data_IF_649295137524
#
_entry.id   IF_649295137524
#
_cell.length_a   1.000
_cell.length_b   1.000
_cell.length_c   1.000
_cell.angle_alpha   90.00
_cell.angle_beta   90.00
_cell.angle_gamma   90.00
#
_symmetry.space_group_name_H-M   'P 1'
#
loop_
_entity.id
_entity.type
_entity.pdbx_description
1 polymer ?
#
# COMPACT_ATOMS: atom_id res chain seq x y z
N UNK A 1 75.89 23.42 17.98
CA UNK A 1 74.43 24.27 18.23
C UNK A 1 73.76 23.28 16.91
N UNK A 2 72.92 22.81 16.73
CA UNK A 2 72.29 22.30 15.56
C UNK A 2 70.97 22.30 15.53
N UNK A 3 70.56 23.33 14.52
CA UNK A 3 69.13 23.60 14.79
C UNK A 3 68.37 22.42 14.17
N UNK A 4 67.46 22.11 14.65
CA UNK A 4 66.31 20.62 13.91
C UNK A 4 65.03 21.75 13.72
N UNK A 5 65.28 21.71 12.39
CA UNK A 5 63.94 22.03 11.49
C UNK A 5 62.60 21.24 11.95
N UNK A 6 61.43 21.50 12.21
CA UNK A 6 59.93 20.84 12.18
C UNK A 6 59.54 20.41 11.14
N UNK A 7 59.46 19.55 10.95
CA UNK A 7 58.88 18.44 9.73
C UNK A 7 57.21 18.97 9.65
N UNK A 8 57.02 19.32 8.08
CA UNK A 8 55.70 20.09 7.49
C UNK A 8 55.10 19.00 8.07
N UNK A 9 54.14 18.66 8.38
CA UNK A 9 53.09 17.57 8.60
C UNK A 9 52.26 18.12 7.02
N UNK A 10 51.75 17.10 6.25
CA UNK A 10 50.77 17.36 4.69
C UNK A 10 49.44 17.69 5.56
N UNK A 11 49.43 18.96 4.81
CA UNK A 11 47.77 19.31 4.89
C UNK A 11 46.70 18.33 3.85
N UNK A 12 45.98 17.70 4.75
CA UNK A 12 44.71 17.14 4.36
C UNK A 12 44.08 18.00 3.71
N UNK A 13 44.18 18.10 2.22
CA UNK A 13 43.09 18.34 1.57
C UNK A 13 41.61 19.00 2.27
N UNK A 14 40.60 19.29 2.31
CA UNK A 14 39.28 19.05 2.99
C UNK A 14 38.67 18.27 2.03
N UNK A 15 38.40 17.00 1.76
CA UNK A 15 37.73 16.61 0.62
C UNK A 15 36.09 17.18 0.84
N UNK A 16 35.53 17.76 -0.04
CA UNK A 16 34.26 18.61 -0.31
C UNK A 16 33.89 17.26 -0.65
N UNK A 17 32.67 16.66 0.20
CA UNK A 17 31.76 15.80 -0.32
C UNK A 17 30.90 16.38 -1.42
N UNK A 18 30.61 15.73 -2.52
CA UNK A 18 29.73 16.40 -3.44
C UNK A 18 28.10 17.16 -2.82
N UNK A 19 27.62 18.08 -2.56
CA UNK A 19 26.77 19.01 -2.06
C UNK A 19 25.95 18.17 -3.69
N UNK A 20 25.23 17.08 -3.52
CA UNK A 20 24.21 17.00 -4.40
C UNK A 20 23.06 18.38 -4.38
N UNK A 21 22.67 18.72 -5.30
CA UNK A 21 21.90 20.12 -5.41
C UNK A 21 20.32 19.33 -4.79
N UNK A 22 19.72 19.44 -3.71
CA UNK A 22 18.34 18.55 -3.65
C UNK A 22 17.77 19.37 -4.13
N UNK A 23 16.13 19.03 -4.95
CA UNK A 23 15.45 19.63 -5.65
C UNK A 23 14.18 19.39 -4.57
N UNK A 24 13.12 20.63 -4.04
CA UNK A 24 12.19 20.58 -3.50
C UNK A 24 11.38 19.97 -4.43
N UNK A 25 10.26 19.20 -3.73
CA UNK A 25 8.81 18.42 -3.96
C UNK A 25 7.66 18.93 -3.78
N UNK A 26 6.59 18.50 -4.35
CA UNK A 26 5.12 18.86 -3.60
C UNK A 26 4.76 18.38 -2.62
N UNK A 27 5.82 17.54 -1.92
CA UNK A 27 5.74 17.05 -0.21
C UNK A 27 6.21 17.98 0.33
N UNK A 28 6.03 17.88 1.69
CA UNK A 28 6.31 19.30 2.79
C UNK A 28 7.49 18.38 3.24
N UNK A 29 8.53 19.23 3.21
CA UNK A 29 10.39 18.72 3.71
C UNK A 29 10.82 17.37 3.32
N UNK A 30 10.27 17.17 2.06
CA UNK A 30 11.16 15.69 1.10
C UNK A 30 11.73 16.58 -0.12
N UNK A 31 13.02 16.79 -0.11
CA UNK A 31 13.75 17.44 -1.19
C UNK A 31 14.60 15.93 -1.71
N UNK A 32 15.07 16.33 -2.96
CA UNK A 32 15.36 15.18 -3.23
C UNK A 32 16.27 15.18 -4.33
N UNK A 33 17.15 14.24 -5.22
CA UNK A 33 18.18 14.34 -6.29
C UNK A 33 17.45 14.32 -7.73
N UNK A 34 18.04 15.13 -8.31
CA UNK A 34 17.06 15.71 -9.79
C UNK A 34 16.98 14.64 -10.68
N UNK A 35 17.69 13.82 -10.47
CA UNK A 35 17.59 11.86 -10.91
C UNK A 35 15.90 11.56 -10.38
N UNK A 36 16.12 11.33 -9.32
CA UNK A 36 14.93 11.31 -8.62
C UNK A 36 13.65 11.93 -8.87
N UNK A 37 13.68 13.27 -8.71
CA UNK A 37 12.56 14.10 -9.16
C UNK A 37 12.46 13.69 -11.33
N UNK A 38 13.29 13.53 -11.92
CA UNK A 38 12.98 13.06 -13.39
C UNK A 38 12.38 11.96 -13.38
N UNK A 39 12.70 10.98 -12.72
CA UNK A 39 12.02 9.75 -12.66
C UNK A 39 10.15 9.76 -12.45
N UNK A 40 10.07 10.21 -10.97
CA UNK A 40 9.16 10.82 -10.86
C UNK A 40 8.24 11.91 -11.99
N UNK A 41 8.54 12.18 -12.72
CA UNK A 41 7.93 12.61 -13.69
C UNK A 41 8.22 11.91 -15.00
N UNK A 42 8.21 10.89 -15.19
CA UNK A 42 8.35 10.19 -16.68
C UNK A 42 7.66 9.93 -17.40
N UNK A 43 7.01 9.89 -18.89
CA UNK A 43 6.47 10.00 -19.63
C UNK A 43 5.90 8.50 -19.89
N UNK A 44 6.19 7.44 -19.31
CA UNK A 44 6.36 6.01 -19.42
C UNK A 44 5.36 5.59 -17.85
N UNK A 45 5.03 6.81 -16.71
CA UNK A 45 4.05 6.36 -15.83
C UNK A 45 2.96 6.54 -16.65
N UNK A 46 2.02 5.72 -15.36
CA UNK A 46 0.46 5.67 -15.66
C UNK A 46 0.34 7.61 -15.22
N UNK A 47 -0.84 8.24 -16.17
CA UNK A 47 -1.46 9.30 -15.79
C UNK A 47 -2.14 9.43 -14.78
N UNK A 48 -2.63 10.28 -13.57
CA UNK A 48 -3.50 9.79 -12.44
C UNK A 48 -4.80 10.11 -12.52
N UNK A 49 -5.04 10.51 -14.05
CA UNK A 49 -6.40 10.85 -14.50
C UNK A 49 -7.12 9.29 -15.91
N UNK A 50 -6.46 8.60 -15.75
CA UNK A 50 -6.45 7.90 -16.70
C UNK A 50 -6.93 6.19 -16.52
N UNK A 51 -5.42 5.42 -15.85
CA UNK A 51 -5.87 4.31 -14.78
C UNK A 51 -4.55 3.93 -14.01
N UNK A 52 -4.54 4.92 -13.10
CA UNK A 52 -3.43 4.58 -12.20
C UNK A 52 -3.84 3.61 -11.00
N UNK A 53 -3.05 2.84 -10.60
CA UNK A 53 -3.67 2.22 -8.96
C UNK A 53 -4.25 3.38 -8.53
N UNK A 54 -5.17 3.28 -7.38
CA UNK A 54 -5.40 4.55 -6.42
C UNK A 54 -5.82 4.11 -5.01
N UNK A 55 -5.09 4.11 -4.04
CA UNK A 55 -5.39 3.96 -2.39
C UNK A 55 -6.20 4.95 -1.56
N UNK A 56 -7.40 4.29 -1.40
CA UNK A 56 -8.25 5.23 -0.54
C UNK A 56 -8.15 4.18 0.70
N UNK A 57 -7.88 5.44 1.79
CA UNK A 57 -7.67 4.77 3.10
C UNK A 57 -8.86 4.22 3.65
N UNK A 58 -10.43 4.82 3.34
CA UNK A 58 -11.38 4.31 3.57
C UNK A 58 -11.65 2.55 2.96
N UNK A 59 -10.99 2.02 2.19
CA UNK A 59 -11.14 0.54 1.65
C UNK A 59 -9.72 0.47 1.53
N UNK A 60 -9.42 -0.04 2.94
CA UNK A 60 -7.52 -0.26 3.87
C UNK A 60 -7.35 -1.52 2.82
N UNK A 61 -8.15 -2.46 2.99
CA UNK A 61 -8.60 -3.68 2.23
C UNK A 61 -7.64 -3.77 1.15
N UNK A 62 -7.28 -2.59 0.57
CA UNK A 62 -6.74 -2.69 -0.85
C UNK A 62 -5.28 -2.12 -1.13
N UNK A 63 -5.11 -2.07 0.00
CA UNK A 63 -3.32 -1.57 0.18
C UNK A 63 -2.70 -2.47 -0.15
N UNK A 64 -2.56 -3.85 -0.18
CA UNK A 64 -1.60 -4.64 -0.74
C UNK A 64 -1.35 -5.06 -2.14
N UNK A 65 -2.76 -4.63 -2.74
CA UNK A 65 -3.09 -4.32 -4.06
C UNK A 65 -2.49 -3.59 -4.66
N UNK A 66 -2.44 -2.49 -3.93
CA UNK A 66 -2.19 -1.12 -4.66
C UNK A 66 -0.54 -1.09 -4.48
N UNK A 67 -0.13 -1.57 -3.58
CA UNK A 67 1.89 -1.65 -3.71
C UNK A 67 2.40 -2.92 -4.33
N UNK A 68 1.54 -3.40 -4.78
CA UNK A 68 1.85 -4.49 -5.83
C UNK A 68 1.95 -4.04 -7.03
N UNK A 69 0.86 -3.43 -7.53
CA UNK A 69 0.59 -2.86 -8.83
C UNK A 69 1.27 -1.60 -9.15
N UNK A 70 2.31 -1.02 -7.70
CA UNK A 70 3.11 0.07 -7.96
C UNK A 70 4.42 -0.57 -8.13
N UNK A 71 4.76 -2.10 -7.77
CA UNK A 71 6.17 -2.17 -7.90
C UNK A 71 6.06 -2.77 -9.67
N UNK A 72 4.78 -2.98 -10.16
CA UNK A 72 5.09 -3.51 -11.60
C UNK A 72 5.00 -2.15 -12.08
N UNK A 73 4.68 -1.00 -12.25
CA UNK A 73 4.63 0.16 -12.63
C UNK A 73 6.36 0.64 -12.89
N UNK A 74 6.72 0.46 -12.14
CA UNK A 74 8.19 0.72 -11.10
C UNK A 74 8.99 0.31 -12.53
N UNK A 75 8.80 -1.07 -12.71
CA UNK A 75 9.75 -2.18 -13.42
C UNK A 75 9.96 -1.72 -15.07
N UNK A 76 8.25 -1.65 -15.10
CA UNK A 76 8.02 -1.35 -16.28
C UNK A 76 8.80 0.29 -16.77
N UNK A 77 8.17 0.97 -16.44
CA UNK A 77 8.95 2.25 -16.27
C UNK A 77 10.22 2.66 -15.84
N UNK A 78 10.98 1.73 -15.32
CA UNK A 78 12.73 1.50 -15.01
C UNK A 78 12.78 2.98 -13.41
N UNK A 79 11.83 2.89 -12.91
CA UNK A 79 12.34 4.10 -11.48
C UNK A 79 12.99 2.96 -10.32
N UNK A 80 14.10 3.83 -10.36
CA UNK A 80 15.01 2.92 -9.74
C UNK A 80 15.17 3.80 -8.16
N UNK A 81 15.33 5.02 -8.17
CA UNK A 81 15.04 5.94 -6.96
C UNK A 81 14.27 5.71 -6.11
N UNK A 82 14.76 5.20 -4.87
CA UNK A 82 13.27 5.08 -3.73
C UNK A 82 12.54 6.55 -3.51
N UNK A 83 13.16 7.43 -3.31
CA UNK A 83 12.55 8.70 -3.03
C UNK A 83 10.99 8.89 -4.11
N UNK A 84 11.96 8.49 -5.97
CA UNK A 84 11.09 8.49 -6.42
C UNK A 84 9.75 7.51 -6.57
N UNK A 85 10.06 6.76 -5.89
CA UNK A 85 8.93 5.67 -5.41
C UNK A 85 7.85 6.25 -4.55
N UNK A 86 8.54 6.79 -3.30
CA UNK A 86 7.72 7.67 -2.48
C UNK A 86 7.04 8.20 -2.98
N UNK A 87 7.65 9.60 -3.92
CA UNK A 87 6.83 10.47 -4.56
C UNK A 87 5.84 9.98 -5.32
N UNK A 88 6.13 8.65 -6.38
CA UNK A 88 4.75 7.83 -7.07
C UNK A 88 3.97 7.40 -5.95
N UNK A 89 4.22 6.95 -4.81
CA UNK A 89 3.42 6.46 -4.11
C UNK A 89 2.43 7.11 -3.62
N UNK A 90 2.50 8.46 -3.27
CA UNK A 90 1.89 9.71 -2.61
C UNK A 90 1.17 9.94 -3.56
N UNK A 91 1.26 10.27 -5.20
CA UNK A 91 1.10 10.68 -6.34
C UNK A 91 -0.12 10.61 -6.84
N UNK A 92 -0.50 8.44 -6.42
CA UNK A 92 -1.44 7.39 -6.77
C UNK A 92 -2.84 7.37 -6.11
N UNK A 93 -2.55 7.96 -4.80
CA UNK A 93 -3.46 8.31 -3.40
C UNK A 93 -4.62 9.32 -3.58
N UNK A 94 -5.46 9.42 -3.51
CA UNK A 94 -6.60 10.20 -2.84
C UNK A 94 -5.91 11.27 -2.27
N UNK A 95 -6.42 12.47 -2.53
CA UNK A 95 -6.20 13.83 -2.06
C UNK A 95 -6.02 13.77 -0.13
N UNK A 96 -6.94 13.33 0.09
CA UNK A 96 -7.36 12.90 2.29
C UNK A 96 -5.90 11.82 2.42
N UNK A 97 -6.14 11.13 1.31
CA UNK A 97 -4.90 9.76 1.61
C UNK A 97 -3.90 10.53 1.52
N UNK A 98 -3.45 10.77 0.69
CA UNK A 98 -2.34 11.60 0.25
C UNK A 98 -1.81 12.33 1.67
N UNK A 99 -2.51 12.81 2.35
CA UNK A 99 -2.14 14.07 2.89
C UNK A 99 -2.04 13.70 4.86
N UNK A 100 -2.70 12.31 4.84
CA UNK A 100 -2.29 11.51 5.99
C UNK A 100 -0.70 10.88 6.05
N UNK A 101 -0.42 10.93 4.87
CA UNK A 101 1.38 9.89 4.74
C UNK A 101 2.03 10.82 4.19
N UNK A 102 2.10 12.51 4.09
CA UNK A 102 3.32 13.20 3.88
C UNK A 102 4.06 13.05 5.16
N UNK A 103 3.75 13.02 5.86
CA UNK A 103 4.84 12.73 7.27
C UNK A 103 5.76 11.75 7.17
N UNK A 104 4.97 10.66 7.00
CA UNK A 104 5.34 9.17 6.67
C UNK A 104 6.40 9.26 5.51
N UNK A 105 6.39 9.87 4.38
CA UNK A 105 6.97 9.89 3.53
C UNK A 105 8.20 10.38 3.97
N UNK A 106 8.28 11.14 4.73
CA UNK A 106 9.52 12.49 4.78
C UNK A 106 9.91 11.49 6.20
N UNK A 107 9.61 10.70 6.65
CA UNK A 107 10.25 9.87 7.66
C UNK A 107 10.98 8.42 7.36
N UNK A 108 10.38 8.21 6.33
CA UNK A 108 11.13 6.89 5.32
C UNK A 108 11.83 7.50 4.06
N UNK A 109 12.17 9.18 3.88
CA UNK A 109 12.92 9.15 3.12
C UNK A 109 14.47 8.65 2.55
N UNK A 110 14.26 8.03 1.55
CA UNK A 110 15.41 7.17 0.79
C UNK A 110 15.84 5.54 0.97
N UNK A 111 14.10 5.50 1.31
CA UNK A 111 13.96 4.03 1.92
C UNK A 111 12.12 3.51 1.69
N UNK A 112 11.87 3.12 0.33
CA UNK A 112 11.06 2.65 -0.04
C UNK A 112 10.60 1.33 0.71
N UNK A 113 11.10 1.04 1.13
CA UNK A 113 10.79 -0.89 1.63
C UNK A 113 10.29 -0.55 3.46
N UNK A 114 11.26 0.50 3.65
CA UNK A 114 10.69 1.02 5.55
C UNK A 114 9.28 1.74 5.37
N UNK A 115 9.19 2.52 3.83
CA UNK A 115 7.62 2.82 3.49
C UNK A 115 6.58 2.17 3.44
N UNK A 116 6.99 1.30 2.54
CA UNK A 116 5.72 0.08 2.51
C UNK A 116 5.15 -0.83 3.79
N UNK A 117 6.43 -1.16 4.87
CA UNK A 117 6.04 -1.79 6.10
C UNK A 117 5.45 -0.68 6.77
N UNK A 118 5.49 0.87 7.12
CA UNK A 118 5.00 1.70 8.20
C UNK A 118 3.61 1.80 7.69
N UNK A 119 3.12 2.03 5.93
CA UNK A 119 2.25 1.77 5.30
C UNK A 119 1.40 0.65 5.55
N UNK A 120 2.18 -0.56 5.71
CA UNK A 120 1.13 -2.00 6.09
C UNK A 120 1.03 -2.07 7.79
N UNK A 121 1.56 -1.43 8.35
CA UNK A 121 1.36 -1.17 10.29
C UNK A 121 0.30 -0.39 10.22
N UNK A 122 0.14 0.82 9.72
CA UNK A 122 -0.99 1.71 9.84
C UNK A 122 -2.54 1.09 9.24
N UNK A 123 -2.57 0.02 8.37
CA UNK A 123 -3.42 -0.27 7.99
C UNK A 123 -3.68 -1.97 8.07
N UNK A 124 -3.78 -2.71 9.10
CA UNK A 124 -3.53 -3.90 9.28
C UNK A 124 -4.31 -4.61 9.12
N UNK A 125 -5.80 -4.38 8.49
CA UNK A 125 -6.92 -4.82 7.94
C UNK A 125 -6.51 -4.78 6.13
N UNK A 126 -5.28 -4.20 5.92
CA UNK A 126 -4.87 -4.61 4.68
C UNK A 126 -4.31 -5.42 3.88
N UNK A 127 -3.27 -5.96 5.50
CA UNK A 127 -2.12 -7.59 5.31
C UNK A 127 -3.32 -8.36 5.16
N UNK A 128 -3.20 -9.16 3.91
CA UNK A 128 -3.81 -10.94 3.90
C UNK A 128 -2.73 -11.56 4.39
N UNK A 129 -2.86 -11.74 6.20
CA UNK A 129 -1.88 -12.00 6.60
C UNK A 129 -2.43 -14.18 6.55
N UNK A 130 -3.23 -14.05 5.30
CA UNK A 130 -3.95 -15.31 5.16
C UNK A 130 -5.09 -16.23 6.32
N UNK A 131 -4.73 -16.04 7.27
CA UNK A 131 -5.56 -15.81 8.60
C UNK A 131 -7.26 -15.80 8.18
N UNK A 132 -7.12 -14.66 7.06
CA UNK A 132 -9.15 -14.13 6.85
C UNK A 132 -9.38 -13.24 8.46
N UNK A 133 -10.44 -12.73 8.46
CA UNK A 133 -10.98 -11.91 9.86
C UNK A 133 -12.55 -11.75 9.24
N UNK A 134 -13.28 -12.23 10.64
CA UNK A 134 -14.96 -12.42 10.56
C UNK A 134 -14.87 -11.02 10.66
N UNK A 135 -14.33 -9.79 10.63
CA UNK A 135 -14.74 -8.27 9.84
C UNK A 135 -15.20 -8.78 8.79
N UNK A 136 -14.01 -9.00 7.77
CA UNK A 136 -13.92 -9.19 6.47
C UNK A 136 -15.03 -9.97 5.74
N UNK A 137 -15.40 -10.92 6.35
CA UNK A 137 -17.17 -12.01 6.38
C UNK A 137 -17.96 -11.19 6.62
N UNK A 138 -17.94 -10.34 7.91
CA UNK A 138 -19.69 -9.35 8.01
C UNK A 138 -19.63 -8.22 6.58
N UNK A 139 -18.41 -7.95 6.10
CA UNK A 139 -18.47 -6.93 5.34
C UNK A 139 -18.51 -7.32 3.95
N UNK A 140 -18.16 -8.61 3.91
CA UNK A 140 -18.70 -9.63 2.48
C UNK A 140 -20.17 -9.35 2.41
N UNK A 141 -20.82 -10.12 3.76
CA UNK A 141 -22.39 -9.93 3.68
C UNK A 141 -23.20 -8.87 3.71
N UNK A 142 -22.59 -7.31 4.32
CA UNK A 142 -23.13 -6.28 3.86
C UNK A 142 -22.67 -5.76 2.83
N UNK A 143 -21.77 -5.87 2.15
CA UNK A 143 -21.59 -5.56 0.50
C UNK A 143 -22.67 -6.24 -0.29
N UNK A 144 -23.11 -7.15 -0.06
CA UNK A 144 -23.79 -8.51 -0.78
C UNK A 144 -25.11 -8.54 -0.48
N UNK A 145 -25.36 -7.98 0.38
CA UNK A 145 -26.73 -7.95 1.62
C UNK A 145 -28.09 -8.05 0.53
N UNK A 146 -29.03 -8.74 0.65
CA UNK A 146 -30.43 -8.96 0.10
C UNK A 146 -30.55 -9.33 -1.60
N UNK A 147 -29.59 -10.55 -1.55
CA UNK A 147 -29.22 -10.92 -2.70
C UNK A 147 -30.79 -11.64 -3.05
N UNK A 148 -31.68 -11.24 -3.97
CA UNK A 148 -32.66 -12.10 -4.31
C UNK A 148 -32.66 -13.48 -5.16
N UNK A 149 -33.91 -14.43 -5.12
CA UNK A 149 -33.97 -15.98 -5.44
C UNK A 149 -33.49 -15.75 -6.95
N UNK A 150 -33.63 -14.63 -7.88
CA UNK A 150 -33.22 -14.37 -9.20
C UNK A 150 -32.03 -14.04 -9.64
N UNK A 151 -31.51 -13.29 -8.57
CA UNK A 151 -30.15 -12.81 -9.11
C UNK A 151 -28.93 -13.89 -9.09
N UNK A 152 -28.75 -14.73 -9.54
CA UNK A 152 -27.99 -16.22 -9.43
C UNK A 152 -26.58 -15.97 -9.62
N UNK A 153 -26.39 -15.02 -10.37
CA UNK A 153 -24.95 -14.28 -10.82
C UNK A 153 -24.47 -13.55 -9.35
N UNK A 154 -25.24 -12.92 -8.71
CA UNK A 154 -24.65 -12.24 -7.63
C UNK A 154 -24.33 -13.32 -6.06
N UNK A 155 -25.11 -14.15 -6.05
CA UNK A 155 -25.14 -15.23 -5.58
C UNK A 155 -23.90 -16.15 -5.31
N UNK A 156 -23.47 -16.17 -6.91
CA UNK A 156 -22.44 -17.29 -7.06
C UNK A 156 -21.07 -16.46 -6.79
N UNK A 157 -21.27 -15.04 -6.68
CA UNK A 157 -20.18 -14.25 -6.31
C UNK A 157 -19.79 -14.20 -4.88
N UNK A 158 -21.08 -14.07 -4.24
CA UNK A 158 -21.46 -14.19 -2.81
C UNK A 158 -20.71 -14.93 -2.33
N UNK A 159 -20.87 -16.41 -2.62
CA UNK A 159 -20.27 -17.92 -2.50
C UNK A 159 -18.72 -17.86 -2.70
N UNK A 160 -18.42 -17.40 -3.67
CA UNK A 160 -17.50 -17.32 -4.17
C UNK A 160 -16.49 -16.77 -2.95
N UNK A 161 -16.62 -15.54 -2.60
CA UNK A 161 -16.27 -14.12 -1.29
C UNK A 161 -16.39 -14.89 -0.52
N UNK A 162 -17.08 -15.30 -0.10
CA UNK A 162 -17.42 -15.53 1.73
C UNK A 162 -16.54 -17.28 1.54
N UNK A 163 -16.42 -18.06 0.70
CA UNK A 163 -15.90 -19.19 0.66
C UNK A 163 -14.29 -18.75 1.20
N UNK A 164 -13.41 -18.24 0.18
CA UNK A 164 -12.54 -17.37 0.06
C UNK A 164 -12.36 -17.22 1.98
N UNK A 165 -12.78 -16.28 2.34
CA UNK A 165 -12.48 -15.75 3.86
C UNK A 165 -12.64 -16.46 4.91
N UNK A 166 -14.13 -17.45 4.87
CA UNK A 166 -13.83 -18.11 5.32
C UNK A 166 -13.06 -19.59 5.88
N UNK A 167 -12.28 -19.86 4.30
CA UNK A 167 -11.33 -21.03 4.38
C UNK A 167 -10.45 -20.69 4.99
N UNK A 168 -9.82 -19.25 4.88
CA UNK A 168 -8.88 -18.63 5.97
C UNK A 168 -9.20 -19.02 7.51
N UNK A 169 -10.32 -18.96 8.35
CA UNK A 169 -10.97 -18.60 9.19
C UNK A 169 -11.09 -20.14 9.73
N UNK A 170 -10.70 -21.04 8.94
CA UNK A 170 -11.17 -22.40 9.04
C UNK A 170 -9.52 -22.94 9.05
N UNK A 171 -8.59 -22.14 9.50
CA UNK A 171 -7.29 -22.88 10.03
C UNK A 171 -7.32 -22.42 11.19
N UNK A 172 -6.63 -23.73 11.54
CA UNK A 172 -5.96 -23.14 13.38
C UNK A 172 -5.07 -22.16 13.68
N UNK A 173 -5.57 -21.44 14.73
CA UNK A 173 -6.69 -21.33 15.39
C UNK A 173 -7.83 -20.79 14.47
N UNK A 174 -8.69 -21.79 15.23
CA UNK A 174 -10.58 -21.32 14.44
C UNK A 174 -10.74 -20.09 15.32
N UNK A 175 -11.32 -19.35 14.11
CA UNK A 175 -11.68 -18.05 14.62
C UNK A 175 -13.46 -17.93 14.56
N UNK A 176 -13.49 -18.96 13.76
CA UNK A 176 -15.56 -18.81 13.16
C UNK A 176 -15.61 -20.48 13.74
N UNK A 177 -16.86 -20.84 14.52
CA UNK A 177 -17.25 -22.22 14.19
C UNK A 177 -18.00 -22.06 12.70
N UNK A 178 -18.12 -23.46 12.39
CA UNK A 178 -19.57 -23.27 11.47
C UNK A 178 -21.05 -23.48 11.50
N UNK A 179 -21.65 -23.19 12.38
CA UNK A 179 -22.87 -22.70 12.51
C UNK A 179 -22.74 -21.35 12.67
N UNK A 180 -21.67 -20.55 13.35
CA UNK A 180 -21.52 -19.03 12.94
C UNK A 180 -21.45 -18.64 11.76
N UNK A 181 -20.31 -19.38 10.93
CA UNK A 181 -20.59 -19.16 9.79
C UNK A 181 -21.42 -19.01 8.88
N UNK A 182 -22.60 -20.51 9.20
CA UNK A 182 -23.71 -20.69 8.25
C UNK A 182 -24.99 -19.40 8.64
N UNK A 183 -24.82 -19.12 10.12
CA UNK A 183 -25.98 -18.07 10.46
C UNK A 183 -25.35 -16.92 9.65
N UNK A 184 -23.85 -16.19 9.66
CA UNK A 184 -23.51 -14.83 9.26
C UNK A 184 -23.99 -15.42 7.64
N UNK A 185 -23.66 -16.13 6.93
CA UNK A 185 -23.68 -16.61 5.17
C UNK A 185 -25.40 -15.84 5.21
N UNK A 186 -26.46 -16.44 5.86
CA UNK A 186 -27.53 -16.48 5.59
C UNK A 186 -28.53 -14.87 5.53
N UNK A 187 -27.78 -14.26 6.18
CA UNK A 187 -27.84 -12.83 6.09
C UNK A 187 -27.95 -12.27 5.19
N UNK A 188 -27.21 -12.86 4.03
CA UNK A 188 -26.99 -12.22 2.84
C UNK A 188 -28.29 -12.07 1.78
N UNK A 189 -28.22 -13.39 2.15
CA UNK A 189 -29.46 -13.72 1.64
C UNK A 189 -31.00 -13.00 1.83
N UNK A 190 -32.17 -12.82 0.54
CA UNK A 190 -33.70 -11.93 0.82
C UNK A 190 -34.18 -13.35 1.45
N UNK A 191 -35.93 -13.11 2.28
CA UNK A 191 -36.39 -14.05 2.54
C UNK A 191 -37.06 -14.73 1.72
N UNK A 192 -37.14 -14.36 0.42
CA UNK A 192 -37.65 -15.52 -0.38
C UNK A 192 -36.87 -16.91 -1.05
N UNK A 193 -35.48 -16.39 -1.26
CA UNK A 193 -34.40 -17.39 -1.43
C UNK A 193 -34.13 -18.33 0.14
N UNK A 194 -33.99 -17.42 1.28
CA UNK A 194 -34.03 -18.38 2.41
C UNK A 194 -35.51 -19.70 3.00
N UNK A 195 -36.87 -19.04 1.97
CA UNK A 195 -37.90 -20.13 2.14
C UNK A 195 -37.65 -21.22 1.21
N UNK A 196 -36.60 -21.38 0.19
CA UNK A 196 -36.67 -21.85 -1.11
C UNK A 196 -35.49 -22.96 -0.80
N UNK A 197 -34.65 -23.23 0.19
CA UNK A 197 -33.56 -23.44 0.72
C UNK A 197 -33.67 -24.76 2.15
#
# INVERSE_FOLDING_TARGET
>A
MSEQQPAQEPQQEPQQDPQEDLVPTSIPKFNVSAEAASQAQSDKLPKRYKVPPIFDAAQPGTLTKYLDELEEIFEVAGVEKEDAKIILALKYMEWATRKIHEGLATECQGDYAKFKEEMKKAYPESVDNGRGSVKRLKDIVNRHRIIPLNQRERFLRYVREFQLELTKLQKPPYAISNGEAVKLFLKGLDKEFLRAI
#
